data_IF_089800104145
#
_entry.id   IF_089800104145
#
_cell.length_a   1.000
_cell.length_b   1.000
_cell.length_c   1.000
_cell.angle_alpha   90.00
_cell.angle_beta   90.00
_cell.angle_gamma   90.00
#
_symmetry.space_group_name_H-M   'P 1'
#
loop_
_entity.id
_entity.type
_entity.pdbx_description
1 polymer ?
#
# COMPACT_ATOMS: atom_id res chain seq x y z
N UNK A 1 -8.71 10.14 11.00
CA UNK A 1 -7.65 8.93 10.43
C UNK A 1 -7.93 7.88 10.99
N UNK A 2 -8.21 6.13 10.15
CA UNK A 2 -8.39 5.15 10.59
C UNK A 2 -6.87 5.13 11.31
N UNK A 3 -6.99 4.23 12.74
CA UNK A 3 -5.58 3.62 13.52
C UNK A 3 -4.89 2.85 12.63
N UNK A 4 -4.22 3.14 11.57
CA UNK A 4 -3.20 2.50 10.94
C UNK A 4 -2.25 1.04 12.19
N UNK A 5 -2.65 -0.17 11.74
CA UNK A 5 -1.52 -1.18 12.73
C UNK A 5 -0.41 -0.87 12.55
N UNK A 6 0.94 -1.39 12.83
CA UNK A 6 2.29 -1.14 12.25
C UNK A 6 2.50 -1.94 11.31
N UNK A 7 2.17 -3.36 11.12
CA UNK A 7 2.05 -3.59 9.48
C UNK A 7 1.50 -3.10 8.78
N UNK A 8 0.64 -2.47 8.86
CA UNK A 8 -0.11 -1.86 7.79
C UNK A 8 0.52 -0.45 7.03
N UNK A 9 1.27 0.14 8.47
CA UNK A 9 1.68 1.38 8.51
C UNK A 9 3.01 1.27 7.64
N UNK A 10 3.78 0.45 8.02
CA UNK A 10 5.07 -0.41 7.25
C UNK A 10 4.65 -0.86 5.61
N UNK A 11 3.37 -1.53 5.52
CA UNK A 11 3.33 -1.40 4.17
C UNK A 11 2.78 -0.48 3.04
N UNK A 12 1.65 0.76 3.87
CA UNK A 12 1.80 1.97 3.16
C UNK A 12 3.06 2.64 2.78
N UNK A 13 3.46 2.53 3.49
CA UNK A 13 5.32 3.38 3.80
C UNK A 13 5.96 2.58 2.48
N UNK A 14 6.22 0.92 2.13
CA UNK A 14 6.15 0.32 0.83
C UNK A 14 5.89 1.03 -0.19
N UNK A 15 4.46 0.79 0.01
CA UNK A 15 3.97 1.32 -0.97
C UNK A 15 4.14 2.67 -1.93
N UNK A 16 4.11 3.57 -0.47
CA UNK A 16 4.43 4.62 -1.01
C UNK A 16 6.06 4.86 -1.53
N UNK A 17 7.15 4.22 -0.97
CA UNK A 17 8.36 4.51 -1.28
C UNK A 17 8.99 3.66 -2.59
N UNK A 18 8.00 2.60 -2.93
CA UNK A 18 7.79 1.82 -3.98
C UNK A 18 7.89 2.78 -5.46
N UNK A 19 8.90 2.65 -6.64
CA UNK A 19 9.29 3.51 -7.24
C UNK A 19 8.25 3.88 -8.15
N UNK A 20 7.05 3.05 -8.13
CA UNK A 20 6.28 3.04 -9.09
C UNK A 20 4.72 2.87 -8.26
N UNK A 21 4.91 2.86 -7.29
CA UNK A 21 3.67 3.01 -6.32
C UNK A 21 2.89 1.68 -6.51
N UNK A 22 3.69 0.77 -7.22
CA UNK A 22 2.75 -0.39 -7.01
C UNK A 22 4.07 -1.63 -7.19
N UNK A 23 3.14 -2.30 -6.05
CA UNK A 23 4.23 -3.89 -5.75
C UNK A 23 3.33 -5.15 -6.12
N UNK A 24 4.16 -5.44 -7.08
CA UNK A 24 3.35 -6.93 -7.53
C UNK A 24 2.79 -8.32 -6.81
N UNK A 25 1.60 -8.62 -6.94
CA UNK A 25 1.37 -9.19 -5.24
C UNK A 25 2.25 -10.25 -4.71
N UNK A 26 3.31 -10.97 -5.64
CA UNK A 26 4.04 -11.70 -5.10
C UNK A 26 5.20 -11.26 -4.55
N UNK A 27 5.94 -10.00 -4.18
CA UNK A 27 7.00 -9.58 -3.90
C UNK A 27 6.65 -9.36 -1.98
N UNK A 28 5.60 -9.07 -1.74
CA UNK A 28 5.06 -9.24 -0.43
C UNK A 28 5.11 -10.72 0.33
N UNK A 29 5.28 -11.31 -0.53
CA UNK A 29 4.92 -12.88 0.12
C UNK A 29 6.14 -13.37 0.72
N UNK A 30 7.15 -12.25 1.11
CA UNK A 30 8.54 -12.97 2.20
C UNK A 30 8.23 -11.95 3.30
N UNK A 31 7.35 -10.56 3.38
CA UNK A 31 7.72 -10.13 4.76
C UNK A 31 5.95 -9.20 5.43
N UNK A 32 5.24 -9.08 4.23
CA UNK A 32 4.20 -8.11 4.64
C UNK A 32 3.06 -9.38 3.71
N UNK A 33 2.35 -9.29 4.88
CA UNK A 33 1.30 -10.82 4.84
C UNK A 33 0.06 -10.03 3.92
N UNK A 34 -0.47 -10.65 2.73
CA UNK A 34 -1.10 -10.35 2.08
C UNK A 34 -2.36 -9.64 2.71
N UNK A 35 -2.78 -10.48 3.77
CA UNK A 35 -4.06 -9.86 4.64
C UNK A 35 -4.02 -8.35 4.87
N UNK A 36 -2.87 -7.76 4.86
CA UNK A 36 -2.47 -6.39 5.46
C UNK A 36 -2.49 -5.25 4.51
N UNK A 37 -2.27 -5.97 3.53
CA UNK A 37 -2.46 -5.10 2.19
C UNK A 37 -4.71 -4.84 1.82
N UNK A 38 -5.13 -6.13 1.95
CA UNK A 38 -6.21 -6.54 1.83
C UNK A 38 -7.21 -5.14 2.94
N UNK A 39 -6.24 -5.37 4.19
CA UNK A 39 -6.43 -4.33 4.86
C UNK A 39 -6.34 -3.07 4.92
N UNK A 40 -5.63 -2.32 3.99
CA UNK A 40 -5.64 -1.25 3.56
C UNK A 40 -6.45 -1.12 2.14
N UNK A 41 -6.64 -1.78 1.31
CA UNK A 41 -7.51 -1.62 0.33
C UNK A 41 -9.29 -1.47 0.89
N UNK A 42 -9.64 -2.24 2.24
CA UNK A 42 -10.74 -1.93 2.61
C UNK A 42 -11.08 -0.58 3.64
N UNK A 43 -9.69 0.07 3.95
CA UNK A 43 -9.38 1.03 4.27
C UNK A 43 -9.56 2.48 3.17
N UNK A 44 -9.21 1.63 1.78
CA UNK A 44 -9.00 2.55 1.19
C UNK A 44 -8.22 3.49 0.32
N UNK A 45 -6.77 2.81 1.63
CA UNK A 45 -5.92 3.92 1.26
C UNK A 45 -5.07 3.08 0.15
N UNK A 46 -5.06 1.47 -0.22
CA UNK A 46 -4.58 0.95 -1.82
C UNK A 46 -6.03 0.25 -2.23
N UNK A 47 -5.86 -0.43 -3.55
CA UNK A 47 -6.09 -0.59 -4.60
C UNK A 47 -5.65 -1.91 -5.11
N UNK A 48 -6.60 -2.75 -5.70
CA UNK A 48 -6.14 -3.44 -6.62
C UNK A 48 -5.89 -3.53 -8.60
N UNK A 49 -4.73 -3.20 -8.92
CA UNK A 49 -5.33 -3.09 -10.16
C UNK A 49 -3.37 -3.52 -10.77
N UNK A 50 -3.70 -2.93 -12.25
CA UNK A 50 -2.53 -2.87 -13.32
C UNK A 50 -1.62 -1.47 -13.27
N UNK A 51 -0.59 -1.67 -12.52
CA UNK A 51 0.18 -0.32 -12.81
C UNK A 51 0.53 0.34 -14.33
N UNK A 52 1.38 1.76 -14.71
CA UNK A 52 1.76 2.07 -15.80
C UNK A 52 2.40 0.84 -16.86
N UNK A 53 3.28 -0.02 -16.14
CA UNK A 53 3.73 -1.13 -16.53
C UNK A 53 3.07 -2.42 -17.24
N UNK A 54 1.97 -2.56 -16.59
CA UNK A 54 1.03 -3.72 -16.91
C UNK A 54 0.94 -5.09 -15.77
N UNK A 55 2.11 -4.58 -14.63
CA UNK A 55 2.06 -5.41 -13.27
C UNK A 55 0.86 -5.59 -12.72
N UNK A 56 0.20 -6.46 -12.21
CA UNK A 56 -0.67 -6.41 -11.61
C UNK A 56 -0.25 -6.56 -10.04
N UNK A 57 -0.89 -5.58 -9.09
CA UNK A 57 0.08 -5.37 -7.54
C UNK A 57 -1.26 -4.73 -6.85
N UNK A 58 -0.93 -4.45 -5.58
CA UNK A 58 -1.17 -3.31 -4.95
C UNK A 58 -0.53 -1.84 -5.40
N UNK A 59 -1.90 -0.98 -5.63
CA UNK A 59 -1.51 0.51 -5.97
C UNK A 59 -1.64 1.31 -4.81
N UNK A 60 -1.12 2.14 -4.28
CA UNK A 60 -1.14 3.02 -3.62
C UNK A 60 -2.48 4.33 -4.17
N UNK A 61 -3.53 4.68 -3.52
CA UNK A 61 -4.22 5.24 -3.65
C UNK A 61 -3.71 6.72 -3.74
N UNK A 62 -4.52 7.71 -4.07
CA UNK A 62 -4.73 9.90 -2.84
C UNK A 62 -4.83 9.56 -1.65
N UNK A 63 -5.66 9.19 -1.32
CA UNK A 63 -5.95 8.76 0.02
C UNK A 63 -4.49 8.06 1.10
N UNK A 64 -4.21 7.28 0.55
CA UNK A 64 -3.08 6.60 0.85
C UNK A 64 -1.55 7.10 1.11
N UNK A 65 -1.24 7.73 -0.04
CA UNK A 65 -0.78 9.10 -0.44
C UNK A 65 -1.01 9.92 0.72
N UNK A 66 -2.18 10.75 1.06
CA UNK A 66 -2.24 11.54 1.90
C UNK A 66 -2.08 11.03 3.54
N UNK A 67 -2.54 9.83 3.66
CA UNK A 67 -2.50 9.40 4.60
C UNK A 67 -1.01 9.36 5.19
N UNK A 68 -0.31 8.98 4.46
CA UNK A 68 1.60 8.94 4.74
C UNK A 68 1.66 10.22 4.56
N UNK A 69 1.95 11.37 3.70
CA UNK A 69 2.65 12.36 3.68
C UNK A 69 1.90 13.13 4.28
N UNK A 70 0.82 13.48 5.09
CA UNK A 70 0.39 14.17 5.90
C UNK A 70 0.97 13.65 7.56
N UNK A 71 1.23 12.54 7.75
CA UNK A 71 2.18 11.96 8.79
C UNK A 71 3.13 11.90 9.09
N UNK A 72 4.18 12.99 8.38
CA UNK A 72 5.34 13.69 9.61
C UNK A 72 5.03 14.21 10.55
N UNK A 73 4.73 13.52 12.02
CA UNK A 73 5.56 14.00 12.91
C UNK A 73 6.22 13.27 13.44
#
# INVERSE_FOLDING_TARGET
MPTLTDPQRRALERLWSSQHSAEPAGAFGRGIGTKTLEGLVELGLATHGVDRFGDEGYLITKAGSEAFGKGRY
#
